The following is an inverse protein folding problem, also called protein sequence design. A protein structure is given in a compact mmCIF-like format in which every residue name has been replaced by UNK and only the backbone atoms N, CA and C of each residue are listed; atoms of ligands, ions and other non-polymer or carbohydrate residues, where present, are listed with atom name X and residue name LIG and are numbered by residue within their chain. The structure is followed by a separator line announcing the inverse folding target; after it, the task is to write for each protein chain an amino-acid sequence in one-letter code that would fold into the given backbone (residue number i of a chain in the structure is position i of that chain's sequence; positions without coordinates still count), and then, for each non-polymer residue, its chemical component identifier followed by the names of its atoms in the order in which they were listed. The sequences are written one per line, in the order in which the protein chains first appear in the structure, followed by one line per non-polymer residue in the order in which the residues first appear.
data_IF_017747155386
#
_entry.id   IF_017747155386
#
_cell.length_a   1.000
_cell.length_b   1.000
_cell.length_c   1.000
_cell.angle_alpha   90.00
_cell.angle_beta   90.00
_cell.angle_gamma   90.00
#
_symmetry.space_group_name_H-M   'P 1'
#
loop_
_entity.id
_entity.type
_entity.pdbx_description
1 polymer ?
#
# COMPACT_ATOMS: atom_id res chain seq x y z
N UNK A 1 17.54 -8.05 -2.64
CA UNK A 1 17.75 -6.89 -1.58
C UNK A 1 16.51 -5.79 -1.78
N UNK A 2 15.54 -5.49 -1.11
CA UNK A 2 14.68 -4.72 -1.20
C UNK A 2 15.37 -3.71 -0.41
N UNK A 3 15.82 -1.98 -0.77
CA UNK A 3 16.46 -1.43 -0.03
C UNK A 3 15.64 -0.30 0.88
N UNK A 4 16.30 -0.88 1.79
CA UNK A 4 14.81 0.21 2.89
C UNK A 4 15.20 1.65 2.98
N UNK A 5 15.67 2.30 1.90
CA UNK A 5 16.71 3.38 1.98
C UNK A 5 15.89 4.53 0.76
N UNK A 6 15.43 5.48 1.06
CA UNK A 6 14.93 6.47 -0.36
C UNK A 6 15.86 6.73 -1.39
N UNK A 7 15.24 6.18 -2.35
CA UNK A 7 16.04 6.43 -3.72
C UNK A 7 16.69 7.83 -4.24
N UNK A 8 16.12 8.48 -3.56
CA UNK A 8 16.45 10.29 -4.14
C UNK A 8 17.91 10.64 -2.67
N UNK A 9 17.57 10.32 -1.44
CA UNK A 9 18.25 11.03 -0.64
C UNK A 9 19.10 10.15 0.27
N UNK A 10 19.06 8.26 -0.09
CA UNK A 10 19.37 7.54 0.96
C UNK A 10 19.05 7.91 2.57
N UNK A 11 17.69 8.29 2.19
CA UNK A 11 17.76 8.73 3.87
C UNK A 11 16.19 7.42 4.65
N UNK A 12 16.37 7.03 5.74
CA UNK A 12 15.28 6.18 6.03
C UNK A 12 14.19 6.22 5.51
N UNK A 13 13.23 4.76 4.97
CA UNK A 13 11.92 5.06 4.87
C UNK A 13 11.14 4.43 6.13
N UNK A 14 9.89 5.32 6.46
CA UNK A 14 9.20 4.99 7.32
C UNK A 14 7.63 4.18 6.53
N UNK A 15 7.30 3.42 7.28
CA UNK A 15 6.05 3.23 7.05
C UNK A 15 4.75 4.09 6.70
N UNK A 16 4.09 4.41 5.89
CA UNK A 16 2.98 4.97 6.15
C UNK A 16 1.99 4.72 5.84
N UNK A 17 1.32 3.52 5.16
CA UNK A 17 0.40 2.93 5.04
C UNK A 17 0.97 1.08 5.04
N UNK A 18 0.14 0.32 5.31
CA UNK A 18 -0.21 -1.04 5.30
C UNK A 18 -1.16 -1.60 4.45
N UNK A 19 -1.02 -2.88 3.72
CA UNK A 19 -2.35 -3.71 3.33
C UNK A 19 -3.38 -4.33 4.40
N UNK A 20 -4.71 -3.95 3.95
CA UNK A 20 -5.50 -4.28 4.77
C UNK A 20 -5.72 -5.93 5.02
N UNK A 21 -5.63 -6.46 3.95
CA UNK A 21 -5.34 -7.80 3.94
C UNK A 21 -4.16 -8.84 4.31
N UNK A 22 -2.80 -8.25 4.26
CA UNK A 22 -2.00 -9.28 4.91
C UNK A 22 -0.80 -8.03 5.85
N UNK A 23 -1.65 -7.22 6.37
CA UNK A 23 -0.67 -6.26 7.22
C UNK A 23 0.74 -5.69 7.00
N UNK A 24 1.03 -6.12 5.48
CA UNK A 24 2.58 -5.65 4.82
C UNK A 24 2.21 -4.27 4.52
N UNK A 25 3.76 -3.66 4.61
CA UNK A 25 4.10 -2.04 4.07
C UNK A 25 3.42 -1.95 2.30
N UNK A 26 2.52 -1.12 2.35
CA UNK A 26 2.24 -0.75 1.20
C UNK A 26 2.77 0.54 0.77
N UNK A 27 3.02 1.25 1.29
CA UNK A 27 3.52 2.82 1.19
C UNK A 27 4.39 3.26 2.03
N UNK A 28 5.68 4.03 1.86
CA UNK A 28 6.67 4.37 2.66
C UNK A 28 6.98 6.11 2.41
N UNK A 29 7.14 6.25 3.27
CA UNK A 29 7.51 8.16 3.24
C UNK A 29 8.77 8.13 4.03
N UNK A 30 9.32 8.70 3.21
CA UNK A 30 10.71 9.82 3.78
C UNK A 30 10.81 11.04 3.80
N UNK A 31 11.03 11.38 5.16
CA UNK A 31 10.89 12.71 6.23
C UNK A 31 11.80 13.83 5.34
N UNK A 32 13.31 13.06 4.60
CA UNK A 32 13.94 14.09 4.81
C UNK A 32 13.51 14.68 3.30
N UNK A 33 12.77 13.57 2.29
CA UNK A 33 12.16 13.87 1.03
C UNK A 33 10.75 14.95 1.10
N UNK A 34 10.18 14.35 1.94
CA UNK A 34 8.65 14.97 2.27
C UNK A 34 7.68 14.33 1.26
N UNK A 35 8.23 12.89 0.43
CA UNK A 35 7.47 12.25 -0.30
C UNK A 35 7.06 11.14 -0.15
N UNK A 36 6.33 10.47 -0.36
CA UNK A 36 6.19 9.42 -0.45
C UNK A 36 6.88 8.60 -1.57
N UNK A 37 7.00 7.00 -1.50
CA UNK A 37 8.11 6.37 -1.99
C UNK A 37 7.47 4.97 -2.44
N UNK A 38 7.14 5.01 -3.59
CA UNK A 38 6.52 3.80 -3.98
C UNK A 38 5.96 2.73 -3.91
N UNK A 39 4.64 2.59 -3.51
CA UNK A 39 3.38 1.20 -3.53
C UNK A 39 3.74 0.13 -3.68
N UNK A 40 3.90 -0.96 -2.89
CA UNK A 40 4.29 -2.12 -3.01
C UNK A 40 2.68 -2.71 -3.14
N UNK A 41 2.41 -2.91 -4.48
CA UNK A 41 1.08 -3.37 -4.92
C UNK A 41 1.14 -4.84 -4.42
N UNK A 42 0.35 -5.14 -3.61
CA UNK A 42 0.39 -6.80 -3.39
C UNK A 42 -1.15 -6.81 -4.37
N UNK A 43 -0.89 -7.58 -5.57
CA UNK A 43 -1.74 -7.47 -6.62
C UNK A 43 -2.89 -8.91 -5.56
N UNK A 44 -2.60 -9.46 -5.43
CA UNK A 44 -3.36 -10.74 -4.77
C UNK A 44 -4.11 -10.01 -4.01
N UNK A 45 -3.57 -9.07 -2.85
CA UNK A 45 -4.62 -8.84 -1.96
C UNK A 45 -5.53 -7.49 -2.58
N UNK A 46 -4.57 -6.83 -3.50
CA UNK A 46 -5.80 -6.10 -4.37
C UNK A 46 -7.40 -7.09 -4.47
N UNK A 47 -6.82 -8.07 -5.52
CA UNK A 47 -8.03 -9.01 -5.72
C UNK A 47 -9.03 -9.46 -4.78
N UNK A 48 -8.47 -9.69 -3.71
CA UNK A 48 -9.32 -9.74 -2.55
C UNK A 48 -10.19 -8.82 -1.90
N UNK A 49 -9.39 -7.43 -1.60
CA UNK A 49 -10.14 -6.07 -1.69
C UNK A 49 -11.01 -5.78 -2.30
N UNK A 50 -11.20 -6.20 -3.58
CA UNK A 50 -12.06 -5.56 -4.33
C UNK A 50 -12.96 -7.02 -4.48
N UNK A 51 -13.24 -7.76 -4.05
CA UNK A 51 -14.27 -9.03 -3.99
C UNK A 51 -15.20 -8.63 -2.48
N UNK A 52 -14.39 -8.00 -1.53
CA UNK A 52 -14.81 -7.76 -0.82
C UNK A 52 -15.45 -6.96 -0.76
N UNK A 53 -15.57 -5.73 -1.59
CA UNK A 53 -15.88 -4.55 -1.51
C UNK A 53 -17.51 -4.39 -2.45
N UNK A 54 -17.14 -5.73 -3.78
CA UNK A 54 -18.20 -6.25 -4.38
C UNK A 54 -19.75 -6.79 -3.70
N UNK A 55 -19.09 -7.78 -2.25
CA UNK A 55 -20.18 -8.24 -1.78
C UNK A 55 -21.02 -7.25 -0.94
N UNK A 56 -20.76 -6.23 -0.46
CA UNK A 56 -20.98 -5.15 -0.09
C UNK A 56 -21.36 -4.08 -0.66
N UNK A 57 -21.83 -4.32 -1.50
CA UNK A 57 -22.63 -3.17 -2.76
C UNK A 57 -23.96 -3.81 -2.78
N UNK A 58 -24.89 -3.02 -1.95
CA UNK A 58 -26.48 -3.28 -2.33
C UNK A 58 -26.64 -3.94 -2.94
N UNK A 59 -27.60 -5.09 -3.26
CA UNK A 59 -28.30 -5.77 -4.08
C UNK A 59 -29.32 -4.38 -4.66
N UNK A 60 -28.85 -3.72 -6.22
CA UNK A 60 -29.89 -3.09 -6.57
C UNK A 60 -30.97 -3.99 -7.27
N UNK A 61 -31.95 -4.55 -6.58
CA UNK A 61 -33.06 -5.08 -7.21
C UNK A 61 -33.36 -3.98 -7.93
N UNK A 62 -33.54 -4.10 -9.40
CA UNK A 62 -34.78 -4.02 -10.32
C UNK A 62 -34.75 -5.00 -11.26
#
# INVERSE_FOLDING_TARGET
MRNDSCRKCGGILEVNKKCNVCNKANEFFCHKCGNITIEQIHSQCMLIDFSYKRLESPIQKS
#
